data_IF_779335839676
#
_entry.id   IF_779335839676
#
_cell.length_a   1.000
_cell.length_b   1.000
_cell.length_c   1.000
_cell.angle_alpha   90.00
_cell.angle_beta   90.00
_cell.angle_gamma   90.00
#
_symmetry.space_group_name_H-M   'P 1'
#
loop_
_entity.id
_entity.type
_entity.pdbx_description
1 polymer ?
#
# COMPACT_ATOMS: atom_id res chain seq x y z
N UNK A 1 52.13 47.64 -14.74
CA UNK A 1 52.55 47.08 -13.77
C UNK A 1 51.25 46.92 -13.13
N UNK A 2 50.52 45.53 -12.42
CA UNK A 2 49.85 45.13 -11.76
C UNK A 2 48.36 45.32 -12.19
N UNK A 3 48.17 44.17 -13.15
CA UNK A 3 47.27 43.09 -12.44
C UNK A 3 45.89 43.65 -11.16
N UNK A 4 45.00 43.94 -11.58
CA UNK A 4 44.12 43.96 -10.54
C UNK A 4 42.54 44.03 -11.09
N UNK A 5 41.92 43.43 -11.64
CA UNK A 5 40.50 43.47 -12.50
C UNK A 5 39.86 41.94 -12.48
N UNK A 6 40.58 41.28 -11.54
CA UNK A 6 39.82 39.59 -12.34
C UNK A 6 39.33 39.08 -10.77
N UNK A 7 39.57 39.74 -9.74
CA UNK A 7 38.76 39.59 -8.92
C UNK A 7 37.95 40.03 -7.99
N UNK A 8 36.63 39.37 -8.16
CA UNK A 8 34.91 39.95 -7.62
C UNK A 8 34.13 40.07 -8.84
N UNK A 9 33.38 38.56 -8.66
CA UNK A 9 32.27 38.31 -9.60
C UNK A 9 32.36 36.54 -9.63
N UNK A 10 33.29 35.63 -9.77
CA UNK A 10 33.50 34.49 -10.27
C UNK A 10 32.52 33.28 -8.78
N UNK A 11 31.67 34.14 -7.53
CA UNK A 11 31.36 33.09 -6.21
C UNK A 11 29.80 33.06 -6.68
N UNK A 12 29.39 31.79 -6.71
CA UNK A 12 28.28 31.23 -6.70
C UNK A 12 26.78 31.34 -7.52
N UNK A 13 26.92 30.47 -8.47
CA UNK A 13 25.23 29.90 -9.17
C UNK A 13 25.72 28.82 -9.82
N UNK A 14 25.86 27.92 -9.19
CA UNK A 14 25.75 26.51 -9.56
C UNK A 14 24.93 25.84 -8.15
N UNK A 15 23.69 26.03 -8.52
CA UNK A 15 22.68 25.27 -8.01
C UNK A 15 22.95 24.23 -8.59
N UNK A 16 23.45 22.92 -8.27
CA UNK A 16 23.13 21.74 -8.45
C UNK A 16 21.99 21.91 -8.24
N UNK A 17 20.50 21.18 -8.97
CA UNK A 17 19.29 20.89 -8.32
C UNK A 17 19.53 19.65 -7.94
N UNK A 18 19.60 18.72 -7.22
CA UNK A 18 20.06 17.34 -6.68
C UNK A 18 18.24 17.43 -6.93
N UNK A 19 18.50 16.69 -8.13
CA UNK A 19 16.52 15.81 -7.95
C UNK A 19 16.90 14.56 -7.27
N UNK A 20 16.31 15.03 -5.59
CA UNK A 20 16.34 13.93 -5.17
C UNK A 20 15.25 13.24 -5.85
N UNK A 21 15.35 11.86 -6.21
CA UNK A 21 15.12 10.46 -6.31
C UNK A 21 14.50 10.13 -5.41
N UNK A 22 13.60 10.42 -4.99
CA UNK A 22 12.38 9.91 -4.29
C UNK A 22 12.00 8.53 -4.80
N UNK A 23 13.37 7.36 -4.08
CA UNK A 23 12.95 6.25 -4.64
C UNK A 23 11.52 6.14 -4.28
N UNK A 24 10.54 5.71 -5.31
CA UNK A 24 9.43 5.29 -5.00
C UNK A 24 9.25 4.20 -4.60
N UNK A 25 9.35 3.89 -3.29
CA UNK A 25 9.48 2.43 -2.81
C UNK A 25 8.25 1.45 -3.58
N UNK A 26 8.33 0.07 -3.67
CA UNK A 26 7.97 -0.42 -4.66
C UNK A 26 6.20 -0.57 -4.72
N UNK A 27 5.64 0.13 -5.41
CA UNK A 27 4.32 0.66 -5.02
C UNK A 27 3.61 -0.84 -5.10
N UNK A 28 3.05 -1.35 -4.51
CA UNK A 28 1.68 -2.27 -4.29
C UNK A 28 0.89 -1.33 -5.55
N UNK A 29 0.37 -2.46 -6.37
CA UNK A 29 -0.70 -2.22 -7.81
C UNK A 29 -1.77 -1.25 -7.06
N UNK A 30 -2.07 -0.24 -7.93
CA UNK A 30 -3.17 0.21 -7.69
C UNK A 30 -4.53 -0.12 -7.81
N UNK A 31 -4.55 -1.91 -7.76
CA UNK A 31 -5.70 -2.78 -8.26
C UNK A 31 -5.92 -3.32 -6.68
N UNK A 32 -5.07 -3.47 -6.17
CA UNK A 32 -5.02 -3.88 -4.53
C UNK A 32 -5.57 -2.99 -3.67
N UNK A 33 -4.81 -1.51 -3.75
CA UNK A 33 -5.05 -0.73 -3.41
C UNK A 33 -6.33 -0.36 -3.22
N UNK A 34 -7.01 -0.20 -4.14
CA UNK A 34 -8.29 -0.14 -4.60
C UNK A 34 -9.48 -1.35 -4.26
N UNK A 35 -9.10 -2.42 -4.13
CA UNK A 35 -9.96 -3.62 -3.36
C UNK A 35 -9.25 -3.11 -1.72
N UNK A 36 -8.69 -3.07 -1.10
CA UNK A 36 -8.34 -2.81 -0.14
C UNK A 36 -9.36 -1.65 0.32
N UNK A 37 -9.41 -0.98 -0.46
CA UNK A 37 -9.89 0.64 0.08
C UNK A 37 -11.34 0.47 0.12
N UNK A 38 -11.86 -0.11 -1.37
CA UNK A 38 -13.23 -1.01 -1.81
C UNK A 38 -13.99 -1.43 -0.08
N UNK A 39 -13.43 -2.15 -0.11
CA UNK A 39 -13.76 -3.34 1.29
C UNK A 39 -14.11 -2.53 2.38
N UNK A 40 -12.74 -1.66 2.88
CA UNK A 40 -12.52 -0.73 4.38
C UNK A 40 -13.16 0.11 4.01
N UNK A 41 -13.11 0.79 3.16
CA UNK A 41 -13.68 2.12 2.88
C UNK A 41 -12.72 3.61 3.45
N UNK A 42 -11.29 2.84 4.02
CA UNK A 42 -10.07 4.12 4.22
C UNK A 42 -9.24 3.94 3.61
N UNK A 43 -8.29 5.07 3.64
CA UNK A 43 -7.18 5.00 3.09
C UNK A 43 -6.18 3.87 3.44
N UNK A 44 -5.41 3.29 2.35
CA UNK A 44 -4.57 2.11 2.46
C UNK A 44 -3.44 2.90 2.50
N UNK A 45 -2.25 3.30 2.98
CA UNK A 45 -0.70 3.28 3.04
C UNK A 45 0.07 1.85 3.28
N UNK A 46 0.65 1.71 2.46
CA UNK A 46 1.61 0.18 2.42
C UNK A 46 3.17 0.82 3.24
N UNK A 47 3.17 -0.19 3.89
CA UNK A 47 4.54 0.21 4.99
C UNK A 47 5.61 -0.57 4.15
N UNK A 48 5.86 -1.70 3.50
CA UNK A 48 6.59 -1.96 2.05
C UNK A 48 5.92 -3.57 1.43
N UNK A 49 6.54 -3.45 0.38
CA UNK A 49 5.67 -4.64 -0.42
C UNK A 49 6.12 -6.11 -0.27
N UNK A 50 5.08 -6.61 1.06
CA UNK A 50 5.45 -7.83 1.33
C UNK A 50 5.18 -9.24 0.06
N UNK A 51 6.28 -10.21 0.01
CA UNK A 51 5.87 -11.29 -0.89
C UNK A 51 5.80 -10.32 -2.56
N UNK A 52 6.38 -11.86 -3.61
CA UNK A 52 6.73 -11.42 -4.68
C UNK A 52 5.19 -11.97 -5.18
N UNK A 53 4.10 -10.52 -5.07
CA UNK A 53 3.42 -10.15 -5.55
C UNK A 53 3.76 -10.36 -7.14
N UNK A 54 2.37 -11.67 -7.89
CA UNK A 54 2.82 -11.62 -8.93
C UNK A 54 1.82 -10.67 -10.22
N UNK A 55 1.95 -10.79 -11.53
CA UNK A 55 1.53 -10.21 -12.58
C UNK A 55 -0.09 -10.58 -12.54
N UNK A 56 0.11 -12.15 -11.78
CA UNK A 56 -1.44 -12.81 -12.15
C UNK A 56 -2.54 -12.64 -11.03
N UNK A 57 -1.51 -12.03 -9.80
CA UNK A 57 -2.55 -11.34 -8.78
C UNK A 57 -3.28 -10.21 -9.29
N UNK A 58 -2.14 -9.03 -9.05
CA UNK A 58 -2.74 -7.93 -9.62
C UNK A 58 -4.04 -7.79 -10.80
N UNK A 59 -3.41 -8.96 -12.40
CA UNK A 59 -4.94 -9.13 -13.11
C UNK A 59 -5.86 -9.96 -12.76
N UNK A 60 -6.05 -10.46 -11.66
CA UNK A 60 -6.87 -11.35 -11.21
C UNK A 60 -8.04 -10.32 -10.04
N UNK A 61 -7.23 -9.35 -9.23
CA UNK A 61 -7.94 -8.25 -8.33
C UNK A 61 -8.40 -7.41 -9.00
N UNK A 62 -7.77 -7.37 -9.85
CA UNK A 62 -7.85 -6.15 -10.97
C UNK A 62 -9.25 -6.31 -11.48
N UNK A 63 -9.65 -7.14 -11.56
CA UNK A 63 -11.18 -7.84 -12.57
C UNK A 63 -12.45 -7.99 -11.68
N UNK A 64 -12.19 -7.97 -9.97
CA UNK A 64 -12.58 -8.88 -9.29
C UNK A 64 -13.61 -7.25 -8.55
N UNK A 65 -15.08 -7.14 -8.74
CA UNK A 65 -15.53 -6.46 -8.20
C UNK A 65 -15.84 -6.63 -6.64
N UNK A 66 -15.90 -5.22 -5.65
CA UNK A 66 -16.26 -5.33 -4.37
C UNK A 66 -17.33 -6.18 -3.83
N UNK A 67 -18.11 -6.85 -4.45
CA UNK A 67 -19.44 -7.36 -4.32
C UNK A 67 -18.99 -8.92 -4.47
N UNK A 68 -18.02 -9.29 -5.33
CA UNK A 68 -17.29 -10.48 -4.52
C UNK A 68 -16.69 -10.90 -3.82
N UNK A 69 -16.23 -10.31 -2.82
CA UNK A 69 -15.58 -10.37 -1.77
C UNK A 69 -16.56 -10.40 -0.54
N UNK A 70 -16.43 -11.63 0.60
CA UNK A 70 -17.39 -11.65 1.61
C UNK A 70 -17.57 -10.44 2.41
N UNK A 71 -18.85 -10.04 3.16
CA UNK A 71 -18.90 -9.58 3.83
C UNK A 71 -17.86 -8.68 4.90
N UNK A 72 -17.29 -8.09 5.62
CA UNK A 72 -16.41 -7.81 6.78
C UNK A 72 -17.06 -8.87 7.75
N UNK A 73 -16.23 -9.56 8.60
CA UNK A 73 -16.30 -10.64 9.45
C UNK A 73 -15.70 -9.90 10.83
N UNK A 74 -16.02 -9.97 12.33
CA UNK A 74 -15.49 -9.94 13.05
C UNK A 74 -15.27 -10.91 13.51
N UNK A 75 -13.78 -11.32 14.36
CA UNK A 75 -13.50 -12.64 15.00
C UNK A 75 -12.34 -11.54 16.03
N UNK A 76 -12.85 -11.29 17.38
CA UNK A 76 -11.54 -11.07 18.40
C UNK A 76 -11.34 -9.94 17.69
N UNK A 77 -9.96 -9.60 17.88
CA UNK A 77 -9.66 -8.11 17.89
C UNK A 77 -9.15 -8.39 16.29
N UNK A 78 -9.50 -8.67 15.91
CA UNK A 78 -9.48 -8.81 14.08
C UNK A 78 -10.50 -8.87 13.55
N UNK A 79 -10.54 -8.54 11.87
CA UNK A 79 -11.66 -8.52 11.00
C UNK A 79 -11.17 -9.21 9.94
N UNK A 80 -11.70 -9.72 8.56
CA UNK A 80 -11.68 -10.01 8.13
C UNK A 80 -12.66 -10.30 6.94
N UNK A 81 -12.43 -10.43 5.56
CA UNK A 81 -13.14 -10.63 4.23
C UNK A 81 -12.75 -11.24 3.32
N UNK A 82 -12.82 -12.56 2.51
CA UNK A 82 -12.16 -13.26 1.85
C UNK A 82 -13.05 -13.49 0.15
N UNK A 83 -12.35 -13.72 -0.68
CA UNK A 83 -12.36 -13.78 -1.87
C UNK A 83 -11.95 -15.25 -2.49
N UNK A 84 -12.56 -15.69 -3.27
CA UNK A 84 -12.14 -16.98 -3.88
C UNK A 84 -12.32 -16.65 -5.75
N UNK A 85 -11.42 -17.19 -6.26
CA UNK A 85 -11.47 -16.76 -7.88
C UNK A 85 -11.04 -18.50 -8.35
N UNK A 86 -11.86 -18.93 -9.17
CA UNK A 86 -10.93 -20.49 -9.28
C UNK A 86 -10.49 -21.14 -8.33
N UNK A 87 -9.17 -21.58 -8.54
CA UNK A 87 -8.09 -21.90 -7.34
C UNK A 87 -7.66 -21.28 -6.60
N UNK A 88 -7.57 -19.65 -6.77
CA UNK A 88 -7.36 -19.05 -6.21
C UNK A 88 -7.90 -18.54 -4.63
N UNK A 89 -7.74 -18.34 -3.33
CA UNK A 89 -8.50 -17.56 -2.53
C UNK A 89 -7.31 -16.67 -2.02
N UNK A 90 -8.16 -15.98 -1.53
CA UNK A 90 -7.64 -14.45 -0.89
C UNK A 90 -8.43 -14.01 0.41
N UNK A 91 -7.57 -13.51 1.58
CA UNK A 91 -7.86 -13.49 2.70
C UNK A 91 -7.44 -11.90 2.85
N UNK A 92 -8.51 -10.54 3.09
CA UNK A 92 -8.06 -9.20 3.70
C UNK A 92 -8.27 -9.37 5.13
N UNK A 93 -7.07 -8.93 6.22
CA UNK A 93 -7.01 -9.60 7.45
C UNK A 93 -6.93 -8.00 7.95
N UNK A 94 -7.73 -7.60 8.73
CA UNK A 94 -7.33 -6.33 9.73
C UNK A 94 -7.37 -6.38 10.76
N UNK A 95 -6.20 -6.18 11.79
CA UNK A 95 -5.82 -5.99 13.09
C UNK A 95 -5.71 -4.46 13.49
N UNK A 96 -5.96 -4.55 14.75
CA UNK A 96 -5.58 -2.94 15.39
C UNK A 96 -4.94 -3.45 16.93
N UNK A 97 -4.09 -3.34 16.93
CA UNK A 97 -3.78 -3.63 18.45
C UNK A 97 -4.32 -2.27 19.55
N UNK A 98 -4.71 -2.41 20.40
CA UNK A 98 -5.06 -1.18 21.65
C UNK A 98 -3.88 -0.13 21.85
N UNK A 99 -2.49 -0.67 21.06
CA UNK A 99 -1.59 1.12 21.30
C UNK A 99 -1.40 1.06 19.84
N UNK A 100 -1.96 0.54 19.06
CA UNK A 100 -2.06 0.97 17.61
C UNK A 100 -3.34 2.06 17.03
N UNK A 101 -2.32 3.28 16.58
CA UNK A 101 -3.54 4.51 16.40
C UNK A 101 -4.22 4.23 14.87
N UNK A 102 -3.64 3.11 14.08
CA UNK A 102 -4.33 3.13 13.19
C UNK A 102 -4.53 1.28 12.66
N UNK A 103 -5.44 0.94 12.44
CA UNK A 103 -5.68 -0.33 11.95
C UNK A 103 -4.53 -0.90 10.87
N UNK A 104 -4.04 -2.30 10.88
CA UNK A 104 -3.07 -2.91 9.69
C UNK A 104 -3.97 -3.64 8.90
N UNK A 105 -4.46 -3.42 7.36
CA UNK A 105 -4.60 -4.14 6.28
C UNK A 105 -3.24 -5.55 6.38
N UNK A 106 -3.97 -6.22 5.83
CA UNK A 106 -2.95 -7.63 5.76
C UNK A 106 -3.68 -8.26 4.24
N UNK A 107 -3.15 -8.53 3.15
CA UNK A 107 -3.86 -9.24 1.68
C UNK A 107 -2.91 -10.27 2.11
N UNK A 108 -3.84 -11.31 2.50
CA UNK A 108 -2.98 -13.08 2.20
C UNK A 108 -3.40 -13.72 0.75
N UNK A 109 -2.88 -14.33 0.51
CA UNK A 109 -2.71 -15.31 -0.58
C UNK A 109 -2.98 -16.72 -0.23
N UNK A 110 -3.69 -17.27 -0.61
CA UNK A 110 -3.82 -18.96 -0.61
C UNK A 110 -3.65 -19.63 -1.92
N UNK A 111 -2.61 -20.60 -2.28
CA UNK A 111 -2.74 -21.37 -2.88
C UNK A 111 -3.57 -22.42 -3.27
N UNK A 112 -3.78 -23.02 -2.03
CA UNK A 112 -5.03 -23.75 -1.44
C UNK A 112 -5.74 -23.64 -0.24
N UNK A 113 -6.79 -24.11 0.18
CA UNK A 113 -7.65 -23.88 1.22
C UNK A 113 -7.11 -24.42 2.12
N UNK A 114 -5.67 -25.25 2.31
CA UNK A 114 -5.32 -25.86 3.13
C UNK A 114 -3.50 -25.48 3.29
N UNK A 115 -3.03 -24.35 2.30
CA UNK A 115 -1.79 -24.14 2.41
C UNK A 115 -1.36 -22.98 3.26
N UNK A 116 -0.49 -22.47 4.08
CA UNK A 116 0.25 -21.42 4.64
C UNK A 116 -0.15 -20.34 3.95
N UNK A 117 -1.34 -19.08 4.22
CA UNK A 117 -0.94 -17.62 3.47
C UNK A 117 0.47 -17.16 3.51
N UNK A 118 0.30 -16.57 1.85
CA UNK A 118 1.60 -15.63 2.08
C UNK A 118 0.85 -14.31 1.97
N UNK A 119 1.43 -13.53 2.48
CA UNK A 119 0.98 -11.96 2.72
C UNK A 119 1.58 -11.44 1.27
N UNK A 120 0.81 -11.03 0.51
CA UNK A 120 1.07 -10.55 -0.81
C UNK A 120 1.17 -9.01 -0.84
N UNK A 121 0.20 -8.10 0.30
CA UNK A 121 0.69 -6.50 0.77
C UNK A 121 0.03 -6.31 2.28
N UNK A 122 0.32 -5.15 2.76
CA UNK A 122 0.78 -5.17 4.12
C UNK A 122 0.66 -3.27 4.05
N UNK A 123 -0.40 -3.14 4.91
CA UNK A 123 -0.33 -1.19 5.49
C UNK A 123 -1.12 -0.95 6.41
N UNK A 124 -1.42 0.51 6.71
CA UNK A 124 -2.44 1.28 7.80
C UNK A 124 -3.19 1.34 6.69
N UNK A 125 -4.50 1.65 7.80
CA UNK A 125 -6.00 2.07 7.36
C UNK A 125 -5.81 3.17 7.81
N UNK A 126 -5.69 4.43 7.11
CA UNK A 126 -6.12 5.79 7.45
C UNK A 126 -7.66 6.42 7.11
N UNK A 127 -7.84 7.20 7.64
CA UNK A 127 -9.08 7.81 7.70
C UNK A 127 -9.50 8.59 6.30
N UNK A 128 -10.54 8.67 5.25
CA UNK A 128 -10.22 9.63 4.01
C UNK A 128 -10.02 10.82 4.81
N UNK A 129 -9.82 11.52 3.90
CA UNK A 129 -9.90 12.86 3.89
C UNK A 129 -11.54 13.60 4.18
N UNK A 130 -12.68 13.21 3.43
CA UNK A 130 -13.77 13.57 3.83
C UNK A 130 -14.63 12.89 4.93
N UNK A 131 -13.80 12.08 5.54
CA UNK A 131 -14.42 11.51 7.03
C UNK A 131 -13.53 12.30 8.13
N UNK A 132 -12.75 13.66 7.77
CA UNK A 132 -12.36 14.73 9.06
C UNK A 132 -13.52 15.80 9.13
N UNK A 133 -14.93 15.91 8.30
CA UNK A 133 -15.39 17.25 8.62
C UNK A 133 -16.94 16.48 8.77
N UNK A 134 -17.07 16.08 10.45
CA UNK A 134 -18.01 15.48 10.72
C UNK A 134 -17.95 16.00 12.50
#
# INVERSE_FOLDING_TARGET
MKKQLVALASLCLMSLSVIAQTKTAPAVPSSIVAAIEGITSKRFVADTTYGALTTQDDSLLAKEPRANWSLLQESGNMSYSNLVIGTRSYQLLITKSPKDVHATATLLRYTTPKSKPEPIARGTLQPKAEDKSK
#
